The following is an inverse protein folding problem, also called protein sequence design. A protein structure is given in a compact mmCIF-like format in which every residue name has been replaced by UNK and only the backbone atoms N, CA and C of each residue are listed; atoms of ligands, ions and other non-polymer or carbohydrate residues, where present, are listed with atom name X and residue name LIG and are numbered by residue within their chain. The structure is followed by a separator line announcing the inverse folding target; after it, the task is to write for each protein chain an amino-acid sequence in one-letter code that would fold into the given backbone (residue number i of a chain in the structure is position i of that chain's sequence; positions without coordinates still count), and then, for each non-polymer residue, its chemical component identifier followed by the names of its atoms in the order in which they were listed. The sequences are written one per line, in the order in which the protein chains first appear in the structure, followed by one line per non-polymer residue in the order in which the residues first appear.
data_IF_787818047838
#
_entry.id   IF_787818047838
#
_cell.length_a   1.000
_cell.length_b   1.000
_cell.length_c   1.000
_cell.angle_alpha   90.00
_cell.angle_beta   90.00
_cell.angle_gamma   90.00
#
_symmetry.space_group_name_H-M   'P 1'
#
loop_
_entity.id
_entity.type
_entity.pdbx_description
1 polymer ?
#
# COMPACT_ATOMS: atom_id res chain seq x y z
N UNK A 1 -13.27 -12.53 -26.39
CA UNK A 1 -13.73 -12.87 -25.00
C UNK A 1 -12.83 -12.35 -24.00
N UNK A 2 -11.98 -13.72 -23.63
CA UNK A 2 -11.01 -14.10 -22.92
C UNK A 2 -9.98 -12.83 -22.69
N UNK A 3 -9.25 -12.60 -23.37
CA UNK A 3 -8.33 -11.05 -23.16
C UNK A 3 -8.94 -10.20 -22.43
N UNK A 4 -10.24 -9.86 -23.07
CA UNK A 4 -11.20 -8.82 -22.61
C UNK A 4 -11.39 -8.91 -20.67
N UNK A 5 -12.23 -10.07 -20.78
CA UNK A 5 -12.43 -10.32 -19.42
C UNK A 5 -10.68 -10.13 -18.55
N UNK A 6 -9.54 -10.63 -18.88
CA UNK A 6 -8.28 -10.17 -18.22
C UNK A 6 -8.14 -9.32 -18.42
N UNK A 7 -8.35 -8.21 -19.54
CA UNK A 7 -8.12 -6.61 -19.16
C UNK A 7 -8.55 -5.99 -18.07
N UNK A 8 -10.02 -6.50 -18.20
CA UNK A 8 -10.86 -6.09 -17.17
C UNK A 8 -10.48 -6.28 -15.65
N UNK A 9 -10.13 -7.19 -15.41
CA UNK A 9 -9.65 -8.16 -14.12
C UNK A 9 -8.38 -7.23 -14.02
N UNK A 10 -7.58 -7.21 -14.58
CA UNK A 10 -6.24 -6.40 -14.28
C UNK A 10 -6.66 -5.44 -13.78
N UNK A 11 -7.46 -4.24 -14.81
CA UNK A 11 -7.63 -2.81 -14.66
C UNK A 11 -8.31 -2.29 -13.39
N UNK A 12 -9.58 -3.68 -12.89
CA UNK A 12 -10.10 -4.02 -11.57
C UNK A 12 -9.08 -3.43 -9.97
N UNK A 13 -8.44 -4.74 -10.52
CA UNK A 13 -7.63 -4.94 -9.32
C UNK A 13 -6.16 -3.34 -9.32
N UNK A 14 -5.66 -2.76 -10.02
CA UNK A 14 -5.03 -1.70 -10.40
C UNK A 14 -5.76 -0.69 -9.66
N UNK A 15 -7.10 -0.27 -9.91
CA UNK A 15 -7.80 0.38 -9.34
C UNK A 15 -7.43 0.00 -8.10
N UNK A 16 -8.50 -1.11 -7.67
CA UNK A 16 -8.47 -1.28 -5.98
C UNK A 16 -7.30 -1.23 -5.30
N UNK A 17 -6.18 -1.33 -5.71
CA UNK A 17 -4.52 -1.03 -5.06
C UNK A 17 -4.22 0.38 -4.66
N UNK A 18 -4.94 1.14 -5.86
CA UNK A 18 -4.87 2.69 -5.82
C UNK A 18 -5.60 3.20 -5.34
N UNK A 19 -6.73 2.91 -5.04
CA UNK A 19 -7.80 3.82 -4.35
C UNK A 19 -8.58 3.19 -3.27
N UNK A 20 -7.37 2.24 -2.98
CA UNK A 20 -8.48 1.38 -1.82
C UNK A 20 -7.94 2.34 -0.22
N UNK A 21 -6.65 2.70 -0.15
CA UNK A 21 -6.67 3.62 1.00
C UNK A 21 -7.53 5.02 0.85
N UNK A 22 -8.27 5.56 -0.01
CA UNK A 22 -8.93 6.84 -0.33
C UNK A 22 -10.07 6.31 0.16
N UNK A 23 -10.60 5.44 -0.68
CA UNK A 23 -12.22 4.70 -0.22
C UNK A 23 -12.30 4.70 1.43
N UNK A 24 -11.48 3.89 1.96
CA UNK A 24 -10.85 3.66 3.24
C UNK A 24 -10.57 4.39 4.46
N UNK A 25 -10.62 6.24 3.76
CA UNK A 25 -10.47 7.07 4.48
C UNK A 25 -8.91 7.33 5.23
N UNK A 26 -8.09 6.18 4.79
CA UNK A 26 -6.71 5.91 5.54
C UNK A 26 -5.45 6.80 4.89
N UNK A 27 -4.64 7.01 5.46
CA UNK A 27 -3.05 7.75 5.28
C UNK A 27 -3.25 7.42 3.98
N UNK A 28 -1.98 7.79 3.22
CA UNK A 28 -1.21 7.69 1.66
C UNK A 28 -0.29 6.72 1.85
N UNK A 29 0.09 5.51 1.59
CA UNK A 29 0.60 4.57 1.70
C UNK A 29 1.10 4.14 0.35
N UNK A 30 1.81 2.72 0.37
CA UNK A 30 2.30 1.90 -0.93
C UNK A 30 1.34 0.86 -1.59
N UNK A 31 0.67 0.99 -2.79
CA UNK A 31 -0.09 0.89 -3.38
C UNK A 31 -0.26 -0.79 -2.73
N UNK A 32 -1.65 -1.99 -2.17
CA UNK A 32 -1.47 -3.30 -2.11
C UNK A 32 -1.38 -3.97 -3.03
N UNK A 33 -0.60 -4.94 -2.88
CA UNK A 33 -1.09 -6.34 -3.63
C UNK A 33 -2.47 -6.53 -3.63
N UNK A 34 -2.93 -7.11 -4.47
CA UNK A 34 -4.79 -7.77 -4.28
C UNK A 34 -3.63 -9.10 -3.92
N UNK A 35 -4.86 -9.60 -2.60
CA UNK A 35 -4.45 -11.00 -1.48
C UNK A 35 -3.51 -10.83 -1.05
N UNK A 36 -2.38 -10.23 -1.24
CA UNK A 36 -1.00 -10.01 -0.35
C UNK A 36 -0.66 -8.94 0.66
N UNK A 37 -1.42 -7.79 0.29
CA UNK A 37 -1.00 -6.54 0.37
C UNK A 37 0.20 -6.23 -0.15
N UNK A 38 1.05 -5.48 1.41
CA UNK A 38 2.25 -5.43 1.10
C UNK A 38 3.62 -6.05 1.25
N UNK A 39 3.17 -7.03 1.84
CA UNK A 39 4.16 -8.14 2.20
C UNK A 39 5.61 -8.63 1.17
N UNK A 40 5.24 -8.44 -0.17
CA UNK A 40 6.05 -8.53 -1.01
C UNK A 40 7.38 -7.65 -1.54
N UNK A 41 6.79 -6.38 -0.46
CA UNK A 41 7.58 -4.81 -0.54
C UNK A 41 8.46 -4.69 0.32
N UNK A 42 8.04 -5.87 1.62
CA UNK A 42 8.99 -5.42 2.11
C UNK A 42 10.44 -6.27 2.46
N UNK A 43 11.95 -5.29 1.78
CA UNK A 43 12.55 -6.24 2.18
C UNK A 43 13.54 -6.60 3.71
N UNK A 44 14.54 -7.49 3.41
CA UNK A 44 15.02 -7.47 4.75
C UNK A 44 15.58 -6.66 5.90
N UNK A 45 15.91 -5.32 5.27
CA UNK A 45 16.19 -4.12 5.69
C UNK A 45 14.80 -3.30 6.11
N UNK A 46 13.99 -3.45 7.18
CA UNK A 46 12.77 -3.00 7.34
C UNK A 46 12.71 -1.26 7.58
N UNK A 47 13.87 -1.30 8.14
CA UNK A 47 13.84 0.21 8.51
C UNK A 47 14.39 1.35 7.53
N UNK A 48 15.36 0.65 6.86
CA UNK A 48 15.38 1.61 5.74
C UNK A 48 14.35 1.77 4.54
N UNK A 49 13.19 0.63 4.64
CA UNK A 49 12.06 0.80 3.81
C UNK A 49 11.16 1.68 4.51
N UNK A 50 10.47 1.54 5.82
CA UNK A 50 10.00 2.51 6.24
C UNK A 50 10.65 3.92 6.45
N UNK A 51 11.76 4.52 6.45
CA UNK A 51 12.30 5.74 5.97
C UNK A 51 11.92 6.29 4.43
N UNK A 52 12.52 5.29 3.66
CA UNK A 52 11.97 5.21 2.35
C UNK A 52 10.50 6.11 2.69
N UNK A 53 9.76 4.76 2.51
CA UNK A 53 8.53 5.03 2.53
C UNK A 53 7.83 6.92 3.34
N UNK A 54 8.46 6.95 4.48
CA UNK A 54 8.69 7.87 5.26
C UNK A 54 8.60 9.39 4.38
N UNK A 55 9.77 9.90 3.43
CA UNK A 55 10.01 10.46 2.45
C UNK A 55 8.66 10.48 1.64
N UNK A 56 8.37 9.30 1.49
CA UNK A 56 7.60 9.40 0.50
C UNK A 56 5.85 9.98 0.29
N UNK A 57 5.43 9.39 1.58
CA UNK A 57 4.49 9.67 1.94
C UNK A 57 4.01 10.24 3.44
N UNK A 58 5.05 10.75 3.99
CA UNK A 58 5.37 11.66 4.98
C UNK A 58 5.06 11.36 6.48
N UNK A 59 4.44 11.54 7.83
CA UNK A 59 4.74 11.19 8.83
C UNK A 59 4.00 10.12 9.46
N UNK A 60 2.97 10.07 8.49
CA UNK A 60 2.06 8.81 8.90
C UNK A 60 1.73 8.26 7.49
N UNK A 61 1.86 7.35 7.20
CA UNK A 61 1.20 6.13 6.12
C UNK A 61 0.77 5.15 6.15
N UNK A 62 -0.07 4.10 4.92
CA UNK A 62 -0.80 2.71 5.41
C UNK A 62 -0.11 2.08 4.89
N UNK A 63 0.03 0.63 5.73
CA UNK A 63 0.55 -0.46 5.36
C UNK A 63 -0.15 -1.59 5.19
N UNK A 64 -0.72 -2.24 4.35
CA UNK A 64 -1.81 -3.46 3.85
C UNK A 64 -0.86 -4.89 3.91
N UNK A 65 -0.74 -4.74 6.03
CA UNK A 65 -0.55 -6.41 6.30
C UNK A 65 -1.73 -7.46 6.11
N UNK A 66 -2.50 -8.28 6.95
CA UNK A 66 -3.57 -8.91 6.21
C UNK A 66 -4.09 -7.92 7.02
N UNK A 67 -4.62 -7.24 7.80
CA UNK A 67 -4.76 -5.89 8.30
C UNK A 67 -4.54 -4.30 7.87
N UNK A 68 -5.38 -2.95 7.29
CA UNK A 68 -4.59 -1.93 7.01
C UNK A 68 -4.26 -2.13 8.29
N UNK A 69 -2.63 -1.32 8.48
CA UNK A 69 -2.00 -0.77 9.23
C UNK A 69 -1.57 0.38 9.09
N UNK A 70 -2.13 1.47 10.21
CA UNK A 70 -1.19 2.98 9.87
C UNK A 70 -0.02 2.92 11.00
N UNK A 71 1.29 3.08 10.15
CA UNK A 71 2.42 3.75 10.52
C UNK A 71 2.75 4.95 10.84
N UNK A 72 3.14 5.61 12.40
CA UNK A 72 2.89 6.84 12.51
C UNK A 72 4.65 6.66 12.33
N UNK A 73 5.87 7.30 11.93
CA UNK A 73 7.05 7.75 11.96
C UNK A 73 7.59 8.99 12.50
N UNK A 74 6.50 10.18 12.61
CA UNK A 74 6.96 11.46 13.89
C UNK A 74 7.38 11.14 15.19
N UNK A 75 8.36 11.56 15.93
CA UNK A 75 8.38 10.99 17.26
C UNK A 75 8.77 12.78 17.63
N UNK A 76 7.88 13.33 19.11
CA UNK A 76 8.29 14.83 19.22
C UNK A 76 9.22 14.47 20.67
N UNK A 77 10.45 15.01 20.33
CA UNK A 77 11.50 14.86 20.96
C UNK A 77 11.59 15.90 22.00
#
# INVERSE_FOLDING_TARGET
MILLLLGLLIAGLLCYSCFINRIRGLPPGPPPLPLLGNFLQFKTDLDKKFFEWKRWYGKAFTVWMPHPTVIITDCKV
#
